data_IF_201760846636
#
_entry.id   IF_201760846636
#
_cell.length_a   1.000
_cell.length_b   1.000
_cell.length_c   1.000
_cell.angle_alpha   90.00
_cell.angle_beta   90.00
_cell.angle_gamma   90.00
#
_symmetry.space_group_name_H-M   'P 1'
#
loop_
_entity.id
_entity.type
_entity.pdbx_description
1 polymer ?
#
# COMPACT_ATOMS: atom_id res chain seq x y z
N UNK A 1 7.50 -7.13 -28.08
CA UNK A 1 5.89 -7.31 -28.06
C UNK A 1 5.68 -8.85 -28.15
N UNK A 2 5.49 -9.61 -29.33
CA UNK A 2 4.70 -10.91 -29.44
C UNK A 2 4.77 -11.73 -27.94
N UNK A 3 5.86 -11.72 -27.50
CA UNK A 3 6.67 -12.25 -26.19
C UNK A 3 5.84 -11.50 -25.06
N UNK A 4 5.64 -10.50 -24.75
CA UNK A 4 5.08 -10.06 -23.47
C UNK A 4 3.62 -10.07 -23.70
N UNK A 5 2.76 -9.97 -24.96
CA UNK A 5 1.45 -10.60 -25.00
C UNK A 5 1.14 -11.97 -24.39
N UNK A 6 2.41 -12.82 -24.78
CA UNK A 6 2.19 -14.33 -24.41
C UNK A 6 2.48 -14.89 -22.84
N UNK A 7 3.07 -13.85 -22.17
CA UNK A 7 3.50 -13.81 -20.80
C UNK A 7 2.59 -13.46 -19.73
N UNK A 8 1.77 -12.08 -20.44
CA UNK A 8 0.75 -11.59 -20.37
C UNK A 8 -0.51 -12.72 -20.47
N UNK A 9 -0.57 -13.49 -21.49
CA UNK A 9 -1.79 -14.17 -21.21
C UNK A 9 -1.62 -15.80 -20.47
N UNK A 10 -0.66 -15.82 -20.30
CA UNK A 10 -0.09 -16.98 -19.23
C UNK A 10 -0.27 -16.20 -17.61
N UNK A 11 0.05 -14.83 -17.47
CA UNK A 11 -0.08 -14.81 -16.29
C UNK A 11 1.16 -14.87 -15.63
N UNK A 12 2.26 -14.39 -16.14
CA UNK A 12 3.89 -14.99 -15.88
C UNK A 12 4.56 -13.77 -14.91
N UNK A 13 3.95 -14.03 -13.84
CA UNK A 13 4.23 -13.07 -12.32
C UNK A 13 5.84 -12.89 -12.76
N UNK A 14 6.84 -14.07 -12.59
CA UNK A 14 8.21 -13.95 -12.42
C UNK A 14 8.56 -13.10 -13.68
N UNK A 15 8.54 -13.65 -15.41
CA UNK A 15 8.66 -12.32 -16.25
C UNK A 15 8.10 -10.86 -15.87
N UNK A 16 7.28 -10.62 -15.54
CA UNK A 16 6.68 -9.59 -15.44
C UNK A 16 7.35 -8.66 -14.20
N UNK A 17 7.37 -9.39 -13.37
CA UNK A 17 8.58 -8.78 -12.41
C UNK A 17 9.82 -8.16 -13.12
N UNK A 18 10.32 -8.74 -13.43
CA UNK A 18 11.80 -8.59 -14.61
C UNK A 18 11.85 -7.42 -15.62
N UNK A 19 10.43 -7.41 -16.25
CA UNK A 19 9.86 -6.20 -17.20
C UNK A 19 9.26 -5.15 -16.62
N UNK A 20 9.19 -5.47 -15.33
CA UNK A 20 8.62 -3.88 -14.61
C UNK A 20 9.43 -3.19 -14.04
N UNK A 21 10.79 -4.07 -13.51
CA UNK A 21 12.08 -3.51 -12.86
C UNK A 21 12.60 -2.68 -13.78
N UNK A 22 13.11 -3.11 -15.25
CA UNK A 22 13.28 -2.45 -16.60
C UNK A 22 12.79 -1.27 -16.85
N UNK A 23 11.48 -1.50 -16.70
CA UNK A 23 10.64 -0.29 -17.14
C UNK A 23 10.72 0.70 -16.16
N UNK A 24 10.77 0.81 -14.80
CA UNK A 24 11.08 1.64 -14.27
C UNK A 24 12.39 2.33 -13.66
N UNK A 25 13.48 1.53 -14.26
CA UNK A 25 15.16 2.04 -14.58
C UNK A 25 14.65 3.05 -15.77
N UNK A 26 13.99 2.74 -16.70
CA UNK A 26 13.62 3.69 -17.86
C UNK A 26 12.66 4.46 -17.88
N UNK A 27 11.96 4.81 -16.37
CA UNK A 27 10.86 5.69 -15.98
C UNK A 27 10.10 5.60 -16.73
N UNK A 28 9.14 4.73 -17.60
CA UNK A 28 8.29 4.19 -18.39
C UNK A 28 6.86 3.86 -17.97
N UNK A 29 6.31 5.41 -17.21
CA UNK A 29 4.96 5.14 -16.48
C UNK A 29 3.97 4.21 -17.66
N UNK A 30 3.82 5.30 -18.82
CA UNK A 30 2.92 4.02 -19.95
C UNK A 30 2.75 2.99 -20.02
N UNK A 31 3.90 2.44 -20.12
CA UNK A 31 4.64 1.04 -20.47
C UNK A 31 4.62 0.37 -19.35
N UNK A 32 4.18 0.76 -18.01
CA UNK A 32 4.36 -0.22 -16.53
C UNK A 32 2.65 -0.28 -16.37
N UNK A 33 1.69 1.19 -16.35
CA UNK A 33 0.60 1.39 -16.86
C UNK A 33 -0.24 0.40 -17.77
N UNK A 34 0.30 0.17 -18.96
CA UNK A 34 -0.31 -0.31 -20.16
C UNK A 34 -0.50 -1.92 -19.61
N UNK A 35 1.02 -2.50 -18.72
CA UNK A 35 0.88 -3.76 -18.71
C UNK A 35 0.21 -4.28 -17.58
N UNK A 36 -0.15 -2.84 -16.32
CA UNK A 36 -1.16 -3.55 -15.01
C UNK A 36 -2.65 -3.45 -15.91
N UNK A 37 -2.76 -2.88 -16.22
CA UNK A 37 -4.42 -2.45 -17.11
C UNK A 37 -4.51 -4.03 -17.95
N UNK A 38 -3.20 -3.68 -18.74
CA UNK A 38 -3.44 -5.64 -19.27
C UNK A 38 -4.00 -6.78 -18.58
N UNK A 39 -3.72 -6.59 -17.32
CA UNK A 39 -3.88 -7.49 -16.15
C UNK A 39 -5.38 -8.14 -15.80
N UNK A 40 -5.64 -6.29 -15.18
CA UNK A 40 -7.10 -6.08 -14.92
C UNK A 40 -8.22 -6.11 -15.89
N UNK A 41 -7.50 -5.79 -17.23
CA UNK A 41 -8.86 -6.27 -18.22
C UNK A 41 -8.97 -7.86 -18.42
N UNK A 42 -7.90 -8.72 -18.31
CA UNK A 42 -8.09 -10.06 -18.30
C UNK A 42 -8.82 -10.19 -16.98
N UNK A 43 -9.34 -10.00 -16.09
CA UNK A 43 -9.86 -10.06 -14.91
C UNK A 43 -8.98 -10.40 -13.57
N UNK A 44 -7.61 -10.41 -13.53
CA UNK A 44 -7.01 -10.56 -12.84
C UNK A 44 -7.12 -9.66 -11.51
N UNK A 45 -7.26 -10.12 -9.98
CA UNK A 45 -7.51 -8.94 -9.05
C UNK A 45 -6.66 -7.81 -9.06
N UNK A 46 -7.29 -6.97 -8.68
CA UNK A 46 -6.29 -5.57 -8.56
C UNK A 46 -5.75 -5.84 -7.24
N UNK A 47 -5.81 -6.47 -6.17
CA UNK A 47 -4.60 -6.72 -5.01
C UNK A 47 -3.74 -7.84 -5.16
N UNK A 48 -4.44 -8.95 -5.91
CA UNK A 48 -3.05 -9.88 -6.66
C UNK A 48 -1.82 -9.45 -7.52
N UNK A 49 -2.17 -8.18 -8.41
CA UNK A 49 -1.55 -7.77 -8.90
C UNK A 49 -0.48 -6.76 -8.04
N UNK A 50 -0.89 -6.53 -7.39
CA UNK A 50 -0.39 -5.72 -6.40
C UNK A 50 0.98 -6.10 -5.21
N UNK A 51 0.10 -7.21 -4.67
CA UNK A 51 1.13 -8.23 -4.08
C UNK A 51 2.02 -8.65 -4.57
N UNK A 52 1.71 -9.69 -5.91
CA UNK A 52 2.56 -10.52 -6.95
C UNK A 52 3.80 -9.66 -7.89
N UNK A 53 3.01 -8.55 -7.78
CA UNK A 53 3.85 -7.40 -8.94
C UNK A 53 4.61 -6.43 -8.81
N UNK A 54 3.68 -5.47 -8.38
CA UNK A 54 4.09 -3.98 -7.34
C UNK A 54 5.06 -3.97 -6.46
N UNK A 55 4.71 -4.64 -5.03
CA UNK A 55 5.29 -5.12 -3.80
C UNK A 55 6.54 -6.01 -4.39
N UNK A 56 6.60 -6.62 -5.21
CA UNK A 56 8.11 -7.58 -5.44
C UNK A 56 9.06 -6.78 -6.27
N UNK A 57 8.81 -5.62 -7.16
CA UNK A 57 9.19 -4.82 -7.56
C UNK A 57 10.18 -4.01 -6.63
N UNK A 58 9.08 -3.31 -5.68
CA UNK A 58 9.92 -2.26 -4.84
C UNK A 58 10.39 -2.85 -4.30
N UNK A 59 10.38 -3.86 -3.42
CA UNK A 59 11.03 -4.83 -1.78
C UNK A 59 12.72 -4.51 -2.84
N UNK A 60 12.43 -5.28 -4.34
CA UNK A 60 13.82 -5.69 -5.14
C UNK A 60 14.51 -4.36 -5.37
N UNK A 61 13.97 -3.29 -5.58
CA UNK A 61 14.48 -1.76 -5.96
C UNK A 61 15.14 -1.13 -4.34
N UNK A 62 14.33 -1.39 -3.03
CA UNK A 62 14.86 -1.23 -1.83
C UNK A 62 15.91 -2.27 -1.20
N UNK A 63 15.93 -3.37 -1.72
CA UNK A 63 17.26 -4.35 -1.83
C UNK A 63 18.11 -4.45 -2.03
N UNK A 64 18.66 -3.94 -3.39
CA UNK A 64 19.21 -3.64 -4.31
C UNK A 64 20.27 -1.83 -3.76
N UNK A 65 19.29 -1.06 -3.75
CA UNK A 65 19.93 0.20 -2.81
C UNK A 65 20.57 -0.12 -1.31
N UNK A 66 19.64 -0.88 -0.57
CA UNK A 66 20.40 -1.45 0.83
C UNK A 66 21.77 -2.39 0.18
N UNK A 67 21.72 -2.74 -0.51
CA UNK A 67 23.24 -3.45 -0.85
C UNK A 67 24.24 -2.95 -2.06
N UNK A 68 23.75 -1.73 -2.04
CA UNK A 68 24.70 -0.95 -2.67
C UNK A 68 24.94 -1.16 -4.12
N UNK A 69 23.76 -1.88 -4.90
CA UNK A 69 23.88 -2.23 -6.03
C UNK A 69 22.41 -1.07 -6.79
N UNK A 70 22.42 -0.19 -6.16
CA UNK A 70 21.17 1.09 -6.66
C UNK A 70 21.73 2.15 -5.81
N UNK A 71 21.86 3.23 -7.15
CA UNK A 71 22.37 4.40 -6.34
C UNK A 71 20.93 5.03 -5.97
N UNK A 72 21.28 6.01 -4.94
CA UNK A 72 19.95 6.64 -4.02
C UNK A 72 18.89 7.32 -5.18
N UNK A 73 19.35 8.18 -6.18
CA UNK A 73 18.68 8.60 -7.27
C UNK A 73 18.34 7.67 -8.30
N UNK A 74 18.70 6.56 -8.08
CA UNK A 74 17.94 5.49 -8.99
C UNK A 74 16.99 5.05 -8.74
N UNK A 75 17.02 4.43 -7.14
CA UNK A 75 16.21 4.24 -6.43
C UNK A 75 15.10 4.93 -5.73
N UNK A 76 15.39 6.34 -6.16
CA UNK A 76 14.56 7.53 -6.19
C UNK A 76 13.59 7.70 -7.26
N UNK A 77 14.05 7.51 -8.13
CA UNK A 77 13.69 7.67 -9.76
C UNK A 77 12.57 6.60 -9.99
N UNK A 78 13.12 5.00 -9.55
CA UNK A 78 12.57 3.69 -9.98
C UNK A 78 10.69 4.04 -9.22
N UNK A 79 11.12 4.71 -7.51
CA UNK A 79 9.92 4.57 -7.22
C UNK A 79 8.77 5.30 -7.21
N UNK A 80 9.88 6.89 -7.85
CA UNK A 80 8.55 7.58 -8.30
C UNK A 80 7.72 6.73 -9.59
N UNK A 81 8.52 6.73 -10.15
CA UNK A 81 8.21 6.02 -11.76
C UNK A 81 7.04 5.07 -11.32
N UNK A 82 6.86 3.86 -10.22
CA UNK A 82 5.79 3.03 -9.72
C UNK A 82 5.00 4.40 -9.08
N UNK A 83 5.35 4.64 -8.36
CA UNK A 83 4.09 5.76 -7.40
C UNK A 83 3.18 6.58 -8.93
N UNK A 84 3.42 6.80 -9.54
CA UNK A 84 2.90 7.92 -10.77
C UNK A 84 1.62 6.67 -11.44
N UNK A 85 2.40 5.68 -11.43
CA UNK A 85 1.48 4.62 -11.83
C UNK A 85 0.03 3.91 -11.35
N UNK A 86 0.52 3.89 -10.05
CA UNK A 86 -0.10 3.63 -8.70
C UNK A 86 -1.49 4.60 -8.69
N UNK A 87 -1.06 6.10 -9.05
CA UNK A 87 -2.19 7.13 -8.84
C UNK A 87 -3.02 7.06 -10.25
N UNK A 88 -2.15 6.96 -10.99
CA UNK A 88 -3.02 6.98 -12.58
C UNK A 88 -3.85 5.67 -12.58
N UNK A 89 -3.68 5.03 -12.33
CA UNK A 89 -4.81 3.35 -12.05
C UNK A 89 -5.26 3.73 -10.92
N UNK A 90 -5.28 4.31 -10.19
CA UNK A 90 -6.59 5.01 -8.74
C UNK A 90 -7.31 5.78 -9.59
N UNK A 91 -7.15 6.76 -9.87
CA UNK A 91 -8.03 7.87 -10.78
C UNK A 91 -8.59 7.17 -11.92
N UNK A 92 -8.69 6.04 -12.56
CA UNK A 92 -9.19 5.45 -13.29
C UNK A 92 -10.24 4.47 -12.70
N UNK A 93 -10.43 3.99 -11.46
CA UNK A 93 -10.90 3.08 -10.72
C UNK A 93 -12.58 4.30 -10.87
N UNK A 94 -13.66 3.45 -11.45
CA UNK A 94 -14.73 3.90 -11.56
C UNK A 94 -15.46 3.76 -9.78
N UNK A 95 -16.10 5.00 -9.38
CA UNK A 95 -16.75 4.65 -8.13
C UNK A 95 -18.12 4.27 -8.73
N UNK A 96 -18.72 3.52 -8.13
CA UNK A 96 -20.25 3.56 -8.32
C UNK A 96 -21.13 4.29 -7.27
N UNK A 97 -22.09 4.85 -7.07
CA UNK A 97 -22.42 5.51 -6.52
C UNK A 97 -23.17 4.74 -5.04
N UNK A 98 -22.85 3.49 -4.78
CA UNK A 98 -23.43 2.47 -3.85
C UNK A 98 -22.63 3.42 -2.63
N UNK A 99 -23.76 3.84 -1.62
CA UNK A 99 -23.33 3.59 -0.30
C UNK A 99 -22.97 2.81 0.83
N UNK A 100 -21.84 2.10 1.50
CA UNK A 100 -21.92 1.32 1.86
C UNK A 100 -21.50 2.16 2.98
N UNK A 101 -22.31 1.53 4.69
CA UNK A 101 -22.12 2.35 5.80
C UNK A 101 -20.81 2.25 6.13
N UNK A 102 -19.64 1.33 5.42
CA UNK A 102 -18.10 2.02 6.34
C UNK A 102 -17.66 2.52 5.81
N UNK A 103 -16.89 3.15 6.55
CA UNK A 103 -15.87 4.41 6.48
C UNK A 103 -14.59 4.34 7.03
N UNK A 104 -13.39 4.19 6.53
CA UNK A 104 -11.89 3.80 6.54
C UNK A 104 -11.07 4.71 6.80
N UNK A 105 -10.11 4.91 7.58
CA UNK A 105 -9.25 5.64 7.65
C UNK A 105 -7.89 4.78 7.44
N UNK A 106 -7.21 5.36 6.15
CA UNK A 106 -5.96 4.78 5.91
C UNK A 106 -4.18 5.57 6.17
N UNK A 107 -3.26 5.06 6.77
CA UNK A 107 -1.97 5.96 6.81
C UNK A 107 -0.71 5.13 7.29
N UNK A 108 0.48 5.77 7.18
CA UNK A 108 1.66 5.57 8.08
C UNK A 108 1.97 6.07 9.25
N UNK A 109 2.30 5.41 9.80
CA UNK A 109 2.95 6.47 11.62
C UNK A 109 4.02 7.03 11.20
N UNK A 110 4.15 8.13 12.15
CA UNK A 110 5.38 9.05 12.27
C UNK A 110 6.86 8.15 12.04
N UNK A 111 7.49 8.81 11.20
CA UNK A 111 8.74 8.43 10.47
C UNK A 111 8.63 7.23 9.61
N UNK A 112 7.55 6.76 9.10
CA UNK A 112 7.23 5.74 7.89
C UNK A 112 6.83 6.71 7.00
N UNK A 113 7.87 6.89 5.87
CA UNK A 113 7.18 7.96 4.32
C UNK A 113 6.49 6.78 3.43
N UNK A 114 6.22 5.41 3.57
CA UNK A 114 5.96 4.54 2.56
C UNK A 114 4.53 4.62 2.28
N UNK A 115 4.26 5.63 1.37
CA UNK A 115 3.19 6.53 0.53
C UNK A 115 2.36 5.54 -0.62
N UNK A 116 2.86 4.31 -0.90
CA UNK A 116 2.17 3.56 -2.20
C UNK A 116 1.62 2.71 -1.75
N UNK A 117 1.77 2.11 -0.55
CA UNK A 117 1.43 1.22 -0.06
C UNK A 117 -0.35 1.78 0.43
N UNK A 118 -0.62 2.97 0.38
CA UNK A 118 -1.29 3.60 0.69
C UNK A 118 -2.41 3.88 -0.12
N UNK A 119 -1.99 4.15 -1.65
CA UNK A 119 -2.55 4.00 -2.65
C UNK A 119 -2.99 2.99 -3.19
N UNK A 120 -2.11 2.17 -3.19
CA UNK A 120 -2.93 0.80 -3.35
C UNK A 120 -3.99 0.06 -2.29
N UNK A 121 -4.04 0.63 -1.24
CA UNK A 121 -5.34 0.37 -0.30
C UNK A 121 -6.62 1.19 -0.82
N UNK A 122 -6.73 2.63 -0.96
CA UNK A 122 -7.38 2.97 -1.43
C UNK A 122 -7.88 2.96 -3.01
N UNK A 123 -6.80 1.99 -3.27
CA UNK A 123 -7.46 1.47 -4.77
C UNK A 123 -8.29 0.36 -4.74
N UNK A 124 -7.96 -0.58 -3.75
CA UNK A 124 -8.79 -1.71 -3.36
C UNK A 124 -10.03 -1.41 -2.89
N UNK A 125 -10.18 -0.65 -1.95
CA UNK A 125 -11.26 0.36 -0.85
C UNK A 125 -12.54 0.76 -1.86
N UNK A 126 -11.21 1.34 -2.95
CA UNK A 126 -12.32 2.01 -4.33
C UNK A 126 -13.35 0.78 -5.09
N UNK A 127 -12.01 0.00 -5.70
CA UNK A 127 -12.85 -1.02 -5.96
C UNK A 127 -14.18 -1.94 -5.39
N UNK A 128 -14.05 -2.06 -4.62
CA UNK A 128 -15.53 -2.35 -3.33
C UNK A 128 -16.29 -1.41 -3.26
N UNK A 129 -15.92 -0.14 -3.40
CA UNK A 129 -16.90 0.74 -2.92
C UNK A 129 -17.19 1.29 -1.50
N UNK A 130 -16.08 1.11 -1.10
CA UNK A 130 -15.78 1.11 0.53
C UNK A 130 -15.41 2.88 0.32
N UNK A 131 -15.59 4.15 1.38
CA UNK A 131 -15.43 5.24 1.12
C UNK A 131 -14.22 5.49 1.95
N UNK A 132 -12.83 5.56 1.69
CA UNK A 132 -11.87 6.05 2.79
C UNK A 132 -11.06 7.43 2.61
N UNK A 133 -10.70 7.88 3.47
CA UNK A 133 -10.00 9.04 3.74
C UNK A 133 -8.32 8.66 4.22
N UNK A 134 -7.32 8.80 2.84
CA UNK A 134 -5.81 9.11 3.20
C UNK A 134 -5.68 10.18 3.94
N UNK A 135 -5.01 10.08 5.03
CA UNK A 135 -3.67 10.75 5.62
C UNK A 135 -2.70 10.84 5.23
N UNK A 136 -2.14 9.96 4.45
CA UNK A 136 -0.62 10.46 3.90
C UNK A 136 -0.09 9.40 4.94
N UNK A 137 1.65 9.99 4.27
CA UNK A 137 2.49 9.13 5.55
C UNK A 137 2.91 9.84 6.60
N UNK A 138 3.90 9.40 7.31
CA UNK A 138 4.26 10.35 8.61
C UNK A 138 3.24 11.20 9.57
N UNK A 139 2.30 10.48 9.85
CA UNK A 139 0.83 11.05 10.82
C UNK A 139 1.55 10.96 12.36
N UNK A 140 1.80 11.66 12.63
CA UNK A 140 1.46 11.73 13.89
C UNK A 140 0.35 11.02 15.00
N UNK A 141 0.18 10.57 16.33
CA UNK A 141 -1.06 9.93 16.48
C UNK A 141 -1.69 11.19 17.27
N UNK A 142 -2.06 12.32 17.76
CA UNK A 142 -2.42 12.86 18.30
C UNK A 142 -3.77 13.74 17.03
N UNK A 143 -3.38 13.63 15.43
CA UNK A 143 -4.00 14.18 14.35
C UNK A 143 -5.02 12.64 14.17
N UNK A 144 -4.08 11.86 14.17
CA UNK A 144 -5.06 10.56 13.40
C UNK A 144 -6.17 10.76 14.41
N UNK A 145 -6.12 10.54 16.00
CA UNK A 145 -7.24 10.98 16.79
C UNK A 145 -8.02 12.15 16.57
N UNK A 146 -7.13 13.31 16.49
CA UNK A 146 -8.73 13.86 15.45
C UNK A 146 -9.34 13.79 14.93
N UNK A 147 -8.82 13.54 13.48
CA UNK A 147 -9.33 12.94 12.80
C UNK A 147 -10.63 11.67 12.41
N UNK A 148 -10.19 11.10 13.28
CA UNK A 148 -10.82 9.58 13.92
C UNK A 148 -11.88 10.11 14.53
N UNK A 149 -12.21 11.48 15.16
CA UNK A 149 -13.26 11.69 15.97
C UNK A 149 -13.75 12.93 15.05
N UNK A 150 -13.25 13.83 13.97
CA UNK A 150 -13.91 14.19 13.02
C UNK A 150 -15.07 13.52 11.81
N UNK A 151 -14.36 12.22 11.65
CA UNK A 151 -14.69 11.11 10.45
C UNK A 151 -15.48 10.32 10.69
N UNK A 152 -15.63 9.49 12.01
CA UNK A 152 -16.17 8.47 12.77
C UNK A 152 -16.21 7.56 11.96
N UNK A 153 -15.22 6.86 11.81
CA UNK A 153 -15.21 5.80 10.55
C UNK A 153 -14.80 4.55 11.15
N UNK A 154 -15.67 3.47 10.66
CA UNK A 154 -15.54 1.85 11.12
C UNK A 154 -14.31 1.21 11.43
N UNK A 155 -13.22 1.99 10.42
CA UNK A 155 -11.97 0.92 10.60
C UNK A 155 -10.84 1.75 10.11
N UNK A 156 -10.02 1.70 10.96
CA UNK A 156 -8.40 2.26 10.87
C UNK A 156 -7.26 1.42 10.44
N UNK A 157 -6.79 1.15 9.16
CA UNK A 157 -5.49 1.14 8.50
C UNK A 157 -4.42 1.50 8.68
N UNK A 158 -3.59 0.88 9.20
CA UNK A 158 -2.29 1.39 9.65
C UNK A 158 -1.66 0.47 8.83
N UNK A 159 -0.48 1.56 7.23
CA UNK A 159 0.32 0.66 6.80
C UNK A 159 2.06 0.61 7.31
N UNK A 160 2.59 0.03 7.97
CA UNK A 160 3.72 0.08 9.06
C UNK A 160 4.89 -0.69 7.93
N UNK A 161 5.85 0.00 7.27
CA UNK A 161 6.63 -0.66 6.63
C UNK A 161 8.43 0.15 6.86
N UNK A 162 8.74 0.84 7.76
CA UNK A 162 9.73 1.34 8.55
C UNK A 162 9.11 1.67 9.71
N UNK A 163 9.78 1.22 11.09
CA UNK A 163 10.21 1.46 12.08
C UNK A 163 10.88 2.12 12.67
N UNK A 164 11.62 3.15 13.38
CA UNK A 164 13.26 3.45 13.62
C UNK A 164 12.84 3.36 14.34
N UNK A 165 12.31 3.05 15.39
CA UNK A 165 12.28 2.93 17.21
C UNK A 165 10.66 1.94 17.45
N UNK A 166 11.06 0.59 18.10
CA UNK A 166 10.44 -0.30 18.08
C UNK A 166 9.29 -0.42 19.32
N UNK A 167 9.58 0.70 20.53
CA UNK A 167 8.78 1.03 21.65
C UNK A 167 7.92 2.25 21.63
N UNK A 168 8.45 2.52 20.67
CA UNK A 168 7.70 4.16 20.57
C UNK A 168 6.75 3.78 19.76
N UNK A 169 6.81 2.61 18.45
CA UNK A 169 5.93 2.17 18.11
C UNK A 169 5.04 1.57 18.00
N UNK A 170 5.21 0.94 19.13
CA UNK A 170 4.43 -0.37 20.10
C UNK A 170 3.41 0.78 20.87
N UNK A 171 3.77 1.62 21.68
CA UNK A 171 3.13 2.82 22.41
C UNK A 171 2.35 3.51 21.62
N UNK A 172 2.42 3.84 20.50
CA UNK A 172 1.74 4.49 19.67
C UNK A 172 0.20 3.35 19.13
N UNK A 173 0.71 1.98 18.44
CA UNK A 173 -0.49 1.32 18.01
C UNK A 173 -1.05 1.00 19.34
N UNK A 174 -0.72 0.91 20.74
CA UNK A 174 -1.19 0.41 22.20
C UNK A 174 -2.28 1.74 22.01
N UNK A 175 -1.65 2.77 22.25
CA UNK A 175 -2.41 4.33 22.47
C UNK A 175 -3.71 4.20 20.89
N UNK A 176 -3.79 3.73 19.94
CA UNK A 176 -4.26 3.61 18.96
C UNK A 176 -5.59 2.74 18.95
N UNK A 177 -5.17 1.93 19.53
CA UNK A 177 -6.11 0.66 19.68
C UNK A 177 -6.78 1.42 20.75
N UNK A 178 -6.72 0.91 22.25
CA UNK A 178 -7.38 1.86 23.46
C UNK A 178 -8.39 3.05 22.71
N UNK A 179 -7.84 3.85 21.67
CA UNK A 179 -8.68 5.18 21.48
C UNK A 179 -9.62 4.79 20.73
N UNK A 180 -9.41 3.69 19.76
CA UNK A 180 -10.22 3.01 18.49
C UNK A 180 -11.46 1.93 19.17
N UNK A 181 -10.98 0.99 20.26
CA UNK A 181 -11.89 0.26 20.99
C UNK A 181 -13.08 1.51 21.45
N UNK A 182 -12.73 1.89 22.83
CA UNK A 182 -13.81 2.96 22.83
C UNK A 182 -14.38 3.47 22.22
N UNK A 183 -14.67 3.63 20.95
CA UNK A 183 -15.37 3.69 19.51
C UNK A 183 -16.33 2.75 18.96
N UNK A 184 -15.52 1.64 19.11
CA UNK A 184 -16.17 0.33 18.13
C UNK A 184 -15.30 0.63 16.81
N UNK A 185 -14.25 0.60 16.80
CA UNK A 185 -13.38 0.83 15.85
C UNK A 185 -12.62 -0.08 15.54
N UNK A 186 -12.44 -0.61 14.54
CA UNK A 186 -11.46 -2.18 14.69
C UNK A 186 -10.26 -1.35 13.53
N UNK A 187 -9.26 -1.85 14.15
CA UNK A 187 -8.08 -1.56 13.59
C UNK A 187 -6.96 -2.62 12.56
N UNK A 188 -6.85 -2.55 11.73
CA UNK A 188 -6.11 -3.40 10.43
C UNK A 188 -4.82 -2.82 11.04
N UNK A 189 -3.19 -3.33 10.51
CA UNK A 189 -2.09 -3.43 10.42
C UNK A 189 -1.91 -4.44 9.24
N UNK A 190 -0.83 -3.85 8.54
CA UNK A 190 -0.32 -4.31 7.01
C UNK A 190 1.07 -3.72 7.10
N UNK A 191 1.72 -4.29 6.12
CA UNK A 191 3.42 -4.06 6.04
C UNK A 191 4.80 -4.81 6.46
N UNK A 192 5.64 -4.46 5.95
CA UNK A 192 6.41 -5.19 6.76
C UNK A 192 7.27 -5.28 8.16
N UNK A 193 6.60 -3.94 8.85
CA UNK A 193 6.32 -3.69 9.96
C UNK A 193 5.76 -4.15 11.17
N UNK A 194 5.00 -5.17 10.99
CA UNK A 194 4.16 -5.62 11.83
C UNK A 194 5.01 -6.99 12.32
N UNK A 195 5.79 -8.00 11.61
CA UNK A 195 6.54 -8.46 12.79
C UNK A 195 7.32 -7.80 14.21
N UNK A 196 7.12 -6.34 14.36
CA UNK A 196 7.71 -5.69 15.56
C UNK A 196 6.89 -5.61 16.28
N UNK A 197 5.59 -6.19 16.17
CA UNK A 197 3.90 -6.16 17.08
C UNK A 197 4.84 -6.87 18.40
N UNK A 198 4.54 -6.03 19.73
CA UNK A 198 4.00 -7.19 20.97
C UNK A 198 2.99 -7.82 20.44
N UNK A 199 3.31 -9.35 21.07
CA UNK A 199 1.87 -9.78 21.37
C UNK A 199 0.35 -9.36 21.33
N UNK A 200 0.28 -8.70 22.91
CA UNK A 200 -0.66 -7.64 23.43
C UNK A 200 -1.81 -6.78 22.39
N UNK A 201 -0.13 -6.27 21.15
CA UNK A 201 -1.21 -5.66 19.80
C UNK A 201 -1.28 -6.13 18.78
N UNK A 202 -1.07 -6.97 18.59
CA UNK A 202 -0.77 -8.20 18.00
C UNK A 202 -2.32 -8.71 17.83
N UNK A 203 -2.97 -9.66 18.94
CA UNK A 203 -3.67 -9.81 19.47
C UNK A 203 -5.40 -8.96 19.04
N UNK A 204 -4.57 -7.71 19.03
CA UNK A 204 -5.76 -6.61 19.56
C UNK A 204 -6.05 -6.12 18.30
N UNK A 205 -5.17 -6.77 17.02
CA UNK A 205 -5.82 -5.91 15.34
C UNK A 205 -5.96 -6.75 14.68
N UNK A 206 -6.44 -6.80 13.63
CA UNK A 206 -6.94 -7.77 12.25
C UNK A 206 -5.15 -7.44 11.26
N UNK A 207 -4.26 -8.39 11.28
CA UNK A 207 -3.30 -8.46 10.75
C UNK A 207 -3.69 -8.58 8.85
N UNK A 208 -3.46 -7.71 8.35
CA UNK A 208 -3.36 -7.58 6.69
C UNK A 208 -2.16 -8.54 6.41
N UNK A 209 -2.68 -9.72 5.86
CA UNK A 209 -1.23 -10.65 5.34
C UNK A 209 -1.46 -10.38 3.73
N UNK A 210 -0.10 -10.08 3.47
CA UNK A 210 0.61 -9.93 1.81
C UNK A 210 -0.19 -11.63 1.41
#
# INVERSE_FOLDING_TARGET
>A
EKELVQRIDRIDYKYLRDYLFQLSLQQSVDSIHDVINSLLIKGEPQYRIYDELILNVLNRIGDLWLNNKLSIADEHTMTETIRNVMYRIHSEISKNNVKIPKKVICMTLTNDEHEIPLVMIQSILDEINIPSTNLGPNVPVPSIESKIQAVNPTHLIISSNYVLDTDTFNSAISRLIKFCHKKDIEVLIGGSGNHLLIEENRSATIELKN
#
